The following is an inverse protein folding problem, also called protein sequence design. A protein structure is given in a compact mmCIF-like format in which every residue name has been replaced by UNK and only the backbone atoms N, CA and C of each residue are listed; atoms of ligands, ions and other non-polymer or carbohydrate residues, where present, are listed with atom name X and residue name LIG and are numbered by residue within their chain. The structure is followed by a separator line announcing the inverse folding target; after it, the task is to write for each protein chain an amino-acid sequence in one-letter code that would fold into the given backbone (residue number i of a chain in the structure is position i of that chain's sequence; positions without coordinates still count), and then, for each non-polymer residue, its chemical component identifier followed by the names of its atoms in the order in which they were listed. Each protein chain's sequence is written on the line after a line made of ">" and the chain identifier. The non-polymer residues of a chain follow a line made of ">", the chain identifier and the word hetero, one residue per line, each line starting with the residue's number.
data_IF_119359768834
#
_entry.id   IF_119359768834
#
_cell.length_a   1.000
_cell.length_b   1.000
_cell.length_c   1.000
_cell.angle_alpha   90.00
_cell.angle_beta   90.00
_cell.angle_gamma   90.00
#
_symmetry.space_group_name_H-M   'P 1'
#
loop_
_entity.id
_entity.type
_entity.pdbx_description
1 polymer ?
#
# COMPACT_ATOMS: atom_id res chain seq x y z
N UNK A 1 12.87 -6.97 8.47
CA UNK A 1 11.82 -6.65 7.58
C UNK A 1 12.57 -6.23 6.58
N UNK A 2 12.30 -6.50 5.15
CA UNK A 2 13.12 -5.87 3.82
C UNK A 2 12.64 -4.33 3.58
N UNK A 3 13.84 -3.67 3.43
CA UNK A 3 13.04 -2.00 3.10
C UNK A 3 12.06 -1.45 2.34
N UNK A 4 10.68 -0.88 3.48
CA UNK A 4 9.91 -0.53 2.48
C UNK A 4 10.06 0.56 1.39
N UNK A 5 10.06 -0.24 0.01
CA UNK A 5 9.99 0.44 -1.15
C UNK A 5 9.10 1.63 -1.20
N UNK A 6 9.31 2.67 -1.76
CA UNK A 6 8.33 3.69 -1.87
C UNK A 6 6.97 3.21 -2.63
N UNK A 7 5.84 3.71 -1.86
CA UNK A 7 4.45 2.84 -1.78
C UNK A 7 4.51 3.35 -3.11
N UNK A 8 3.21 3.04 -4.46
CA UNK A 8 3.21 3.21 -5.77
C UNK A 8 1.28 3.37 -5.47
N UNK A 9 1.10 4.36 -6.56
CA UNK A 9 -0.42 4.18 -6.87
C UNK A 9 -1.04 3.85 -8.00
N UNK A 10 -2.27 3.50 -8.03
CA UNK A 10 -2.70 3.03 -9.84
C UNK A 10 -2.31 4.23 -10.97
N UNK A 11 -1.92 5.67 -10.07
CA UNK A 11 -1.81 6.58 -11.05
C UNK A 11 -0.06 6.48 -11.36
N UNK A 12 0.36 6.24 -10.96
CA UNK A 12 1.92 6.41 -10.65
C UNK A 12 2.20 5.22 -12.09
N UNK A 13 1.26 3.98 -11.51
CA UNK A 13 1.59 2.56 -12.46
C UNK A 13 0.97 2.79 -13.94
N UNK A 14 -0.02 3.32 -13.69
CA UNK A 14 -0.98 3.50 -15.10
C UNK A 14 -0.24 4.57 -16.04
N UNK A 15 0.15 5.88 -15.16
CA UNK A 15 1.04 6.45 -16.21
C UNK A 15 2.55 6.40 -16.85
N UNK A 16 3.07 5.37 -16.73
CA UNK A 16 4.19 4.73 -17.30
C UNK A 16 4.23 3.53 -17.63
N UNK A 17 2.53 2.92 -17.40
CA UNK A 17 2.20 1.47 -18.35
C UNK A 17 0.91 1.96 -18.14
N UNK A 18 0.58 2.30 -20.13
CA UNK A 18 -0.81 2.33 -20.59
C UNK A 18 -1.64 1.14 -20.55
N UNK A 19 -1.10 0.29 -20.80
CA UNK A 19 -1.61 -0.99 -20.52
C UNK A 19 -2.27 -1.04 -19.81
N UNK A 20 -2.32 -0.85 -18.23
CA UNK A 20 -3.17 -1.24 -17.08
C UNK A 20 -4.22 -0.22 -17.33
N UNK A 21 -4.23 0.33 -18.31
CA UNK A 21 -5.94 1.47 -18.50
C UNK A 21 -6.80 0.25 -19.09
N UNK A 22 -6.36 -1.11 -19.58
CA UNK A 22 -7.23 -2.14 -20.23
C UNK A 22 -7.55 -2.85 -19.27
N UNK A 23 -7.35 -3.24 -18.15
CA UNK A 23 -7.68 -3.51 -16.86
C UNK A 23 -9.50 -3.66 -16.77
N UNK A 24 -9.75 -4.96 -16.46
CA UNK A 24 -11.27 -4.92 -15.57
C UNK A 24 -10.90 -3.77 -14.24
N UNK A 25 -9.70 -4.09 -13.33
CA UNK A 25 -9.23 -3.39 -12.36
C UNK A 25 -9.44 -1.71 -12.58
N UNK A 26 -8.90 -2.00 -13.24
CA UNK A 26 -8.53 0.36 -14.05
C UNK A 26 -9.72 0.18 -14.32
N UNK A 27 -10.36 0.00 -15.06
CA UNK A 27 -12.15 0.26 -15.56
C UNK A 27 -12.78 -0.19 -14.21
N UNK A 28 -13.08 -0.38 -13.34
CA UNK A 28 -13.87 -0.70 -12.09
C UNK A 28 -13.75 0.90 -10.88
N UNK A 29 -12.36 0.82 -10.89
CA UNK A 29 -11.53 2.00 -10.34
C UNK A 29 -11.79 3.47 -10.40
N UNK A 30 -12.11 3.81 -11.84
CA UNK A 30 -11.73 5.25 -12.46
C UNK A 30 -13.53 5.08 -13.23
N UNK A 31 -14.43 4.51 -13.55
CA UNK A 31 -14.94 4.61 -13.76
C UNK A 31 -16.58 4.30 -13.02
N UNK A 32 -16.06 3.53 -12.24
CA UNK A 32 -17.22 2.82 -10.95
C UNK A 32 -16.97 3.86 -9.80
N UNK A 33 -15.98 3.45 -9.14
CA UNK A 33 -15.84 4.05 -7.67
C UNK A 33 -15.14 5.14 -7.44
N UNK A 34 -14.43 6.12 -8.71
CA UNK A 34 -14.03 7.20 -8.63
C UNK A 34 -14.90 7.96 -8.94
N UNK A 35 -16.45 7.97 -9.43
CA UNK A 35 -17.40 8.95 -9.82
C UNK A 35 -17.84 9.60 -8.61
N UNK A 36 -17.98 11.25 -9.19
CA UNK A 36 -18.53 11.79 -8.43
C UNK A 36 -20.07 11.53 -7.61
N UNK A 37 -19.99 11.59 -6.26
CA UNK A 37 -21.44 11.56 -5.79
C UNK A 37 -22.35 12.64 -6.74
N UNK A 38 -23.79 11.80 -6.84
CA UNK A 38 -24.77 12.53 -7.51
C UNK A 38 -25.65 12.91 -6.24
N UNK A 39 -26.56 13.80 -6.29
CA UNK A 39 -27.36 14.34 -5.35
C UNK A 39 -28.95 13.44 -6.01
N UNK A 40 -29.03 13.02 -7.18
CA UNK A 40 -30.26 12.28 -8.00
C UNK A 40 -30.49 11.12 -7.38
N UNK A 41 -31.42 10.77 -6.43
CA UNK A 41 -31.64 9.87 -6.10
C UNK A 41 -32.15 8.38 -6.87
N UNK A 42 -32.06 8.61 -8.09
CA UNK A 42 -32.48 7.58 -9.19
C UNK A 42 -31.16 7.46 -9.79
N UNK A 43 -30.06 8.28 -9.38
CA UNK A 43 -28.56 8.18 -10.14
C UNK A 43 -27.95 6.93 -9.44
N UNK A 44 -27.11 6.28 -10.50
CA UNK A 44 -26.28 5.49 -9.82
C UNK A 44 -25.01 5.64 -9.30
N UNK A 45 -24.94 6.94 -8.89
CA UNK A 45 -23.60 7.47 -8.65
C UNK A 45 -24.32 8.41 -7.58
N UNK A 46 -25.48 8.14 -7.07
CA UNK A 46 -26.36 8.76 -5.90
C UNK A 46 -25.24 8.31 -4.91
N UNK A 47 -25.29 9.01 -4.01
CA UNK A 47 -24.71 9.53 -2.25
C UNK A 47 -25.72 9.81 -1.33
N UNK A 48 -25.72 9.17 -0.04
CA UNK A 48 -26.66 9.21 0.83
C UNK A 48 -25.81 10.79 1.67
N UNK A 49 -26.82 11.51 2.09
CA UNK A 49 -26.52 12.42 2.73
C UNK A 49 -25.39 11.82 4.09
N UNK A 50 -24.35 12.29 4.43
CA UNK A 50 -23.66 11.48 6.07
C UNK A 50 -24.45 12.03 6.75
N UNK A 51 -24.66 10.80 7.32
CA UNK A 51 -25.35 10.62 8.53
C UNK A 51 -24.29 9.90 9.54
N UNK A 52 -23.28 9.40 9.47
CA UNK A 52 -22.25 8.98 9.64
C UNK A 52 -21.85 9.98 11.42
N UNK A 53 -21.06 9.23 12.52
CA UNK A 53 -20.58 10.19 13.84
C UNK A 53 -20.32 11.29 13.09
N UNK A 54 -20.55 12.12 14.20
CA UNK A 54 -19.88 13.55 14.36
C UNK A 54 -18.45 13.08 14.13
N UNK A 55 -17.90 12.22 15.39
CA UNK A 55 -17.02 12.22 15.21
C UNK A 55 -15.71 12.20 14.06
N UNK A 56 -16.15 11.61 12.58
CA UNK A 56 -15.23 11.76 11.44
C UNK A 56 -15.36 12.99 10.75
N UNK A 57 -13.72 13.04 10.71
CA UNK A 57 -13.22 14.53 9.92
C UNK A 57 -14.23 14.62 8.77
N UNK A 58 -15.02 16.00 8.96
CA UNK A 58 -15.15 17.16 7.44
C UNK A 58 -14.76 16.17 6.05
N UNK A 59 -13.19 16.61 6.17
CA UNK A 59 -12.62 15.97 5.16
C UNK A 59 -12.56 14.91 4.70
N UNK A 60 -13.23 13.36 4.64
CA UNK A 60 -13.09 12.09 4.95
C UNK A 60 -14.76 11.79 4.46
N UNK A 61 -15.40 13.16 4.55
CA UNK A 61 -16.97 13.08 4.69
C UNK A 61 -17.02 12.64 2.67
N UNK A 62 -16.66 13.13 2.21
CA UNK A 62 -16.67 12.38 0.50
C UNK A 62 -16.07 11.18 0.35
N UNK A 63 -15.00 10.88 0.77
CA UNK A 63 -14.51 9.53 0.40
C UNK A 63 -14.83 8.53 1.17
N UNK A 64 -15.68 8.63 2.42
CA UNK A 64 -16.87 7.69 3.24
C UNK A 64 -18.07 7.87 2.07
N UNK A 65 -18.80 8.95 1.71
CA UNK A 65 -19.89 8.70 0.65
C UNK A 65 -19.79 7.63 -0.25
N UNK A 66 -18.41 8.19 -0.84
CA UNK A 66 -18.16 7.34 -2.34
C UNK A 66 -17.73 5.56 -1.73
N UNK A 67 -17.43 5.30 -0.63
CA UNK A 67 -16.97 4.17 0.15
C UNK A 67 -18.34 3.52 0.45
N UNK A 68 -19.48 4.20 0.80
CA UNK A 68 -21.01 3.50 1.05
C UNK A 68 -21.32 3.68 -0.09
N UNK A 69 -21.36 3.98 -1.33
CA UNK A 69 -22.17 4.08 -2.12
C UNK A 69 -21.37 2.71 -2.89
N UNK A 70 -20.11 2.76 -3.00
CA UNK A 70 -19.56 1.94 -3.69
C UNK A 70 -19.95 0.24 -3.54
N UNK A 71 -19.91 -0.09 -2.08
CA UNK A 71 -20.22 -1.23 -1.28
C UNK A 71 -21.89 -1.68 -1.51
N UNK A 72 -22.98 -0.31 -1.97
CA UNK A 72 -24.30 -0.45 -2.21
C UNK A 72 -24.44 -1.10 -3.63
N UNK A 73 -23.64 -0.72 -4.31
CA UNK A 73 -23.42 -1.08 -5.91
C UNK A 73 -22.82 -1.97 -6.19
N UNK A 74 -22.40 -3.11 -5.84
CA UNK A 74 -21.79 -4.43 -5.65
C UNK A 74 -22.77 -5.20 -6.17
N UNK A 75 -23.80 -6.01 -5.68
CA UNK A 75 -24.69 -6.66 -6.08
C UNK A 75 -25.15 -6.03 -7.32
N UNK A 76 -25.69 -4.80 -7.41
CA UNK A 76 -26.69 -4.39 -9.18
C UNK A 76 -25.00 -4.74 -10.03
N UNK A 77 -23.55 -3.97 -9.46
CA UNK A 77 -22.68 -4.29 -10.79
C UNK A 77 -22.19 -5.66 -10.96
N UNK A 78 -22.65 -6.67 -10.29
CA UNK A 78 -22.32 -8.00 -10.03
C UNK A 78 -23.64 -8.56 -11.27
N UNK A 79 -24.71 -8.24 -11.01
CA UNK A 79 -25.82 -8.68 -12.15
C UNK A 79 -25.32 -8.36 -13.73
N UNK A 80 -24.27 -7.22 -14.09
CA UNK A 80 -24.44 -6.57 -15.34
C UNK A 80 -23.45 -7.50 -15.83
N UNK A 81 -21.87 -7.94 -14.89
CA UNK A 81 -21.31 -9.59 -15.51
C UNK A 81 -21.63 -10.29 -15.85
N UNK A 82 -21.02 -11.46 -17.23
CA UNK A 82 -21.35 -12.71 -17.28
C UNK A 82 -20.73 -13.36 -16.05
N UNK A 83 -21.45 -14.23 -15.57
CA UNK A 83 -20.96 -15.76 -15.01
C UNK A 83 -21.31 -16.10 -13.44
N UNK A 84 -20.82 -16.81 -13.21
CA UNK A 84 -21.58 -16.95 -11.45
C UNK A 84 -21.60 -15.67 -10.46
N UNK A 85 -22.79 -15.30 -10.01
CA UNK A 85 -23.12 -14.30 -9.18
C UNK A 85 -21.71 -14.28 -7.96
N UNK A 86 -21.66 -15.39 -7.22
CA UNK A 86 -20.70 -15.46 -6.47
C UNK A 86 -19.42 -15.00 -6.28
N UNK A 87 -18.79 -15.57 -7.42
CA UNK A 87 -17.59 -14.90 -7.93
C UNK A 87 -17.40 -13.54 -8.66
N UNK A 88 -18.27 -13.09 -9.26
CA UNK A 88 -18.45 -11.73 -9.62
C UNK A 88 -18.49 -10.81 -8.19
N UNK A 89 -19.20 -11.09 -7.35
CA UNK A 89 -19.10 -10.27 -6.09
C UNK A 89 -18.09 -10.57 -5.57
N UNK A 90 -17.34 -11.36 -5.22
CA UNK A 90 -15.99 -11.68 -4.66
C UNK A 90 -14.95 -10.58 -5.54
N UNK A 91 -14.93 -10.83 -6.83
CA UNK A 91 -14.20 -9.79 -8.16
C UNK A 91 -14.02 -8.22 -7.51
N UNK A 92 -15.46 -7.65 -7.63
CA UNK A 92 -16.00 -6.46 -7.34
C UNK A 92 -15.54 -6.42 -5.46
N UNK A 93 -15.45 -7.02 -4.64
CA UNK A 93 -15.05 -6.90 -3.20
C UNK A 93 -13.43 -6.56 -3.46
N UNK A 94 -13.17 -7.60 -4.32
CA UNK A 94 -11.25 -7.22 -4.76
C UNK A 94 -11.10 -5.86 -5.05
N UNK A 95 -11.75 -5.50 -6.31
CA UNK A 95 -11.41 -4.29 -6.61
C UNK A 95 -12.01 -3.11 -5.92
N UNK A 96 -13.10 -3.10 -5.05
CA UNK A 96 -13.54 -2.37 -4.09
C UNK A 96 -12.17 -1.93 -3.02
N UNK A 97 -11.55 -3.36 -2.69
CA UNK A 97 -10.46 -3.08 -1.79
C UNK A 97 -9.60 -2.46 -2.42
N UNK A 98 -8.82 -2.72 -3.75
CA UNK A 98 -8.38 -2.30 -4.08
C UNK A 98 -7.82 -0.36 -4.15
N UNK A 99 -9.43 -0.12 -4.20
CA UNK A 99 -9.87 1.33 -4.30
C UNK A 99 -9.15 1.89 -3.16
N UNK A 100 -10.02 1.10 -1.76
CA UNK A 100 -10.32 2.07 -0.77
C UNK A 100 -8.21 1.80 -0.56
N UNK A 101 -7.81 0.99 -0.75
CA UNK A 101 -5.98 0.99 -0.17
C UNK A 101 -5.32 1.88 -0.72
N UNK A 102 -5.55 1.98 -2.07
CA UNK A 102 -5.15 2.81 -2.90
C UNK A 102 -5.55 4.51 -2.76
N UNK A 103 -6.72 4.53 -1.94
CA UNK A 103 -7.11 6.35 -1.75
C UNK A 103 -6.54 6.42 -0.43
N UNK A 104 -6.59 5.41 0.47
CA UNK A 104 -6.17 5.63 1.87
C UNK A 104 -4.12 6.20 1.72
N UNK A 105 -3.52 5.31 0.82
CA UNK A 105 -2.31 5.56 0.28
C UNK A 105 -1.94 7.55 -0.30
N UNK A 106 -2.89 7.59 -1.34
CA UNK A 106 -2.91 8.54 -2.10
C UNK A 106 -3.40 10.00 -1.35
N UNK A 107 -4.74 9.83 -0.80
CA UNK A 107 -4.78 10.69 0.30
C UNK A 107 -4.14 10.83 1.46
N UNK A 108 -2.80 10.36 1.91
CA UNK A 108 -2.52 9.87 3.22
C UNK A 108 -3.36 10.23 4.49
N UNK A 109 -4.23 9.18 4.65
CA UNK A 109 -5.03 8.78 5.11
C UNK A 109 -4.41 8.06 6.65
N UNK A 110 -4.57 9.20 8.21
CA UNK A 110 -4.18 8.75 9.15
C UNK A 110 -4.71 7.28 9.54
N UNK A 111 -4.14 6.46 10.12
CA UNK A 111 -4.20 5.28 11.11
C UNK A 111 -5.42 5.67 11.79
N UNK A 112 -5.59 6.99 12.67
CA UNK A 112 -6.75 7.18 13.43
C UNK A 112 -8.03 7.25 12.35
N UNK A 113 -7.96 8.11 11.43
CA UNK A 113 -9.25 8.44 10.51
C UNK A 113 -9.20 7.06 9.91
N UNK A 114 -8.44 5.72 9.25
CA UNK A 114 -8.93 4.60 8.74
C UNK A 114 -9.82 3.94 9.65
N UNK A 115 -9.25 3.86 11.21
CA UNK A 115 -10.03 3.05 12.03
C UNK A 115 -11.23 3.70 12.64
N UNK A 116 -11.79 5.07 12.48
CA UNK A 116 -12.90 6.05 12.46
C UNK A 116 -14.00 4.95 10.72
N UNK A 117 -13.04 5.74 10.11
CA UNK A 117 -13.52 5.33 8.27
C UNK A 117 -14.36 3.77 8.38
N UNK A 118 -13.38 2.80 8.85
CA UNK A 118 -14.23 1.81 8.91
C UNK A 118 -15.07 1.36 10.13
N UNK A 119 -14.70 1.77 11.05
CA UNK A 119 -16.14 1.72 11.87
C UNK A 119 -17.48 2.22 11.73
N UNK A 120 -17.37 3.13 11.19
CA UNK A 120 -18.36 4.17 10.69
C UNK A 120 -19.38 3.62 9.59
N UNK A 121 -18.40 2.73 8.81
CA UNK A 121 -18.49 2.19 7.69
C UNK A 121 -19.02 0.74 8.02
N UNK A 122 -18.87 0.34 8.77
CA UNK A 122 -19.40 -1.16 9.73
C UNK A 122 -20.64 -1.21 10.62
N UNK A 123 -20.73 -0.09 10.93
CA UNK A 123 -21.83 0.01 11.92
C UNK A 123 -23.19 0.69 10.78
N UNK A 124 -22.70 1.33 9.86
CA UNK A 124 -23.90 1.66 8.86
C UNK A 124 -24.37 0.54 7.61
N UNK A 125 -23.02 -0.31 7.47
CA UNK A 125 -23.24 -1.63 7.07
C UNK A 125 -24.84 -2.50 7.47
N UNK A 126 -24.32 -2.41 8.56
CA UNK A 126 -25.66 -3.37 9.50
C UNK A 126 -26.44 -2.66 9.66
N UNK A 127 -26.64 -1.53 9.88
CA UNK A 127 -27.79 -0.48 10.19
C UNK A 127 -29.08 -0.28 8.97
N UNK A 128 -27.96 -0.36 7.35
CA UNK A 128 -28.73 -0.31 6.60
C UNK A 128 -28.85 -1.25 5.52
N UNK A 129 -28.65 -2.35 6.17
CA UNK A 129 -28.43 -4.04 5.58
C UNK A 129 -27.88 -3.68 4.34
N UNK A 130 -26.86 -3.23 4.22
CA UNK A 130 -26.14 -3.65 2.80
C UNK A 130 -25.99 -5.42 2.22
N UNK A 131 -26.60 -5.21 1.00
CA UNK A 131 -26.61 -6.93 0.05
C UNK A 131 -25.16 -7.31 -0.28
N UNK A 132 -23.74 -6.69 0.59
CA UNK A 132 -22.63 -6.59 -0.01
C UNK A 132 -21.88 -7.36 1.32
N UNK A 133 -21.14 -8.56 0.86
CA UNK A 133 -20.20 -9.09 1.61
C UNK A 133 -18.68 -9.05 1.82
N UNK A 134 -18.75 -7.73 0.99
CA UNK A 134 -17.12 -7.21 1.19
C UNK A 134 -16.90 -6.99 2.69
N UNK A 135 -15.80 -6.88 3.12
CA UNK A 135 -15.11 -6.89 4.55
C UNK A 135 -13.84 -6.02 4.42
N UNK A 136 -13.86 -4.89 5.43
CA UNK A 136 -13.23 -4.21 5.32
C UNK A 136 -12.09 -4.00 6.73
N UNK A 137 -11.01 -4.86 7.06
CA UNK A 137 -11.24 -5.18 8.44
C UNK A 137 -9.34 -4.79 8.92
N UNK A 138 -8.89 -4.49 7.37
CA UNK A 138 -7.15 -4.15 7.69
C UNK A 138 -7.30 -2.55 8.28
N UNK A 139 -6.59 -2.54 9.13
CA UNK A 139 -6.91 -1.36 10.11
C UNK A 139 -5.33 -0.65 10.08
N UNK A 140 -4.16 -1.25 10.06
CA UNK A 140 -2.82 -0.86 10.34
C UNK A 140 -2.71 -0.18 8.57
N UNK A 141 -2.08 1.12 8.64
CA UNK A 141 -1.53 1.39 7.46
C UNK A 141 -0.31 0.63 6.51
N UNK A 142 0.52 0.11 7.79
CA UNK A 142 1.43 -0.85 7.38
C UNK A 142 0.87 -2.14 6.69
N UNK A 143 0.07 -2.63 6.98
CA UNK A 143 -0.85 -3.79 6.34
C UNK A 143 -1.13 -3.91 4.93
N UNK A 144 -2.59 -2.09 4.72
CA UNK A 144 -2.49 -1.67 4.12
C UNK A 144 -1.53 -1.57 2.63
N UNK A 145 -0.32 -0.66 2.92
CA UNK A 145 0.39 -0.72 2.00
C UNK A 145 1.27 -2.06 1.70
N UNK A 146 1.43 -2.72 2.47
CA UNK A 146 2.06 -4.42 2.23
C UNK A 146 0.62 -5.16 1.17
N UNK A 147 -0.73 -5.35 1.71
CA UNK A 147 -1.38 -5.93 0.90
C UNK A 147 -1.65 -5.31 -0.52
N UNK A 148 -1.78 -3.97 -0.53
CA UNK A 148 -1.89 -3.33 -1.61
C UNK A 148 -0.57 -3.77 -2.28
N UNK A 149 0.53 -3.87 -2.63
CA UNK A 149 1.55 -4.69 -3.21
C UNK A 149 1.17 -5.81 -4.85
N UNK A 150 0.16 -6.34 -3.73
CA UNK A 150 -0.06 -7.62 -4.04
C UNK A 150 -1.51 -7.44 -5.45
N UNK A 151 -2.51 -6.36 -4.88
CA UNK A 151 -3.07 -6.08 -5.59
C UNK A 151 -2.58 -5.48 -6.96
N UNK A 152 -1.43 -4.34 -7.13
CA UNK A 152 -1.06 -3.79 -7.82
C UNK A 152 -0.18 -4.73 -8.78
N UNK A 153 0.32 -6.19 -8.19
CA UNK A 153 1.01 -6.97 -8.74
C UNK A 153 -0.46 -7.62 -9.58
N UNK A 154 -1.14 -8.04 -9.39
CA UNK A 154 -2.69 -8.78 -10.06
C UNK A 154 -2.61 -7.63 -11.12
N UNK A 155 -2.90 -6.45 -10.92
CA UNK A 155 -3.36 -5.48 -12.11
C UNK A 155 -1.75 -5.70 -13.07
N UNK A 156 -0.82 -6.03 -12.56
CA UNK A 156 -0.03 -6.46 -14.21
C UNK A 156 -0.17 -7.66 -14.61
N UNK A 157 -0.67 -8.48 -14.27
CA UNK A 157 -1.11 -10.19 -14.42
C UNK A 157 -2.05 -9.90 -15.15
N UNK A 158 -3.39 -9.16 -14.77
CA UNK A 158 -4.59 -8.63 -15.72
C UNK A 158 -4.19 -7.78 -17.10
N UNK A 159 -3.07 -7.07 -17.00
CA UNK A 159 -3.11 -6.42 -18.39
C UNK A 159 -1.93 -6.83 -19.85
N UNK A 160 -1.57 -8.22 -19.25
CA UNK A 160 -0.62 -8.98 -20.02
C UNK A 160 -0.67 -10.33 -20.13
N UNK A 161 -1.12 -10.88 -21.54
CA UNK A 161 -1.23 -11.95 -22.03
C UNK A 161 -0.44 -13.43 -21.19
N UNK A 162 0.81 -12.93 -21.09
CA UNK A 162 1.39 -14.14 -20.18
C UNK A 162 2.59 -13.31 -19.07
N UNK A 163 2.87 -14.03 -18.39
CA UNK A 163 4.59 -13.30 -17.21
C UNK A 163 5.82 -13.08 -17.54
N UNK A 164 5.82 -13.71 -19.04
CA UNK A 164 7.22 -13.47 -19.50
C UNK A 164 7.10 -11.40 -20.12
N UNK A 165 6.08 -11.57 -20.94
CA UNK A 165 6.12 -10.40 -21.55
C UNK A 165 5.88 -9.17 -20.61
N UNK A 166 5.33 -9.68 -19.45
CA UNK A 166 5.04 -8.49 -18.64
C UNK A 166 6.54 -8.11 -17.95
N UNK A 167 6.88 -9.27 -17.62
CA UNK A 167 8.10 -9.21 -17.17
C UNK A 167 9.34 -8.05 -17.83
N UNK A 168 9.47 -8.26 -19.72
CA UNK A 168 10.00 -8.12 -20.28
C UNK A 168 10.19 -6.33 -20.35
N UNK A 169 8.45 -6.08 -20.27
CA UNK A 169 8.07 -4.47 -20.08
C UNK A 169 8.32 -3.93 -18.78
N UNK A 170 8.13 -4.18 -18.13
CA UNK A 170 8.39 -3.97 -16.31
C UNK A 170 10.07 -3.94 -15.79
N UNK A 171 10.88 -4.51 -16.87
CA UNK A 171 12.85 -4.47 -16.82
C UNK A 171 13.01 -3.60 -16.36
N UNK A 172 12.85 -1.91 -16.99
CA UNK A 172 13.00 -0.62 -17.07
C UNK A 172 12.83 0.20 -16.68
N UNK A 173 11.30 0.03 -15.87
CA UNK A 173 10.77 0.52 -14.79
C UNK A 173 11.20 1.11 -13.40
N UNK A 174 10.97 1.69 -12.87
CA UNK A 174 11.11 2.41 -11.52
C UNK A 174 10.83 1.56 -10.81
N UNK A 175 9.41 0.83 -11.00
CA UNK A 175 8.90 -0.04 -10.00
C UNK A 175 8.99 -0.92 -10.27
N UNK A 176 9.77 -1.30 -10.62
CA UNK A 176 9.98 -2.88 -11.32
C UNK A 176 10.23 -3.73 -9.99
N UNK A 177 11.48 -3.17 -9.37
CA UNK A 177 11.69 -3.62 -7.91
C UNK A 177 10.96 -3.81 -6.89
N UNK A 178 9.65 -3.18 -6.95
CA UNK A 178 8.52 -2.57 -6.20
C UNK A 178 7.67 -4.35 -6.54
N UNK A 179 7.49 -4.24 -7.95
CA UNK A 179 6.32 -5.57 -7.88
C UNK A 179 7.49 -7.08 -8.28
N UNK A 180 8.85 -6.65 -7.85
CA UNK A 180 9.85 -7.50 -7.62
C UNK A 180 9.66 -8.05 -6.31
N UNK A 181 9.51 -7.70 -5.32
CA UNK A 181 9.19 -7.31 -4.08
C UNK A 181 7.92 -7.79 -3.58
N UNK A 182 6.60 -7.49 -4.32
CA UNK A 182 5.07 -7.76 -4.03
C UNK A 182 5.49 -9.33 -4.62
N UNK A 183 6.09 -9.94 -5.52
CA UNK A 183 5.66 -11.11 -5.78
C UNK A 183 6.43 -11.91 -4.94
N UNK A 184 7.43 -11.25 -4.25
CA UNK A 184 8.51 -13.00 -4.01
C UNK A 184 7.89 -12.87 -2.32
N UNK A 185 7.23 -11.24 -1.81
CA UNK A 185 6.73 -11.14 -0.11
C UNK A 185 5.18 -12.34 -0.88
N UNK A 186 4.30 -12.26 -2.25
CA UNK A 186 2.96 -13.04 -2.11
C UNK A 186 3.83 -14.43 -1.74
N UNK A 187 4.46 -14.97 -2.84
CA UNK A 187 4.85 -16.52 -2.24
C UNK A 187 5.53 -16.91 -0.87
N UNK A 188 5.97 -15.80 -0.24
CA UNK A 188 6.37 -16.41 1.09
C UNK A 188 5.14 -16.08 2.00
N UNK A 189 4.10 -15.33 1.56
CA UNK A 189 2.66 -14.72 2.49
C UNK A 189 1.80 -16.32 2.36
N UNK A 190 1.73 -16.94 1.24
CA UNK A 190 0.91 -17.87 0.69
C UNK A 190 1.66 -19.29 1.82
N UNK A 191 2.67 -19.26 1.70
CA UNK A 191 3.22 -20.09 2.94
C UNK A 191 3.08 -19.86 4.31
N UNK A 192 3.64 -18.73 5.00
CA UNK A 192 3.52 -18.32 6.48
C UNK A 192 1.79 -18.37 6.56
N UNK A 193 0.71 -17.47 5.62
CA UNK A 193 -0.58 -17.56 5.98
C UNK A 193 -1.46 -19.00 6.44
N UNK A 194 -1.05 -19.48 5.07
CA UNK A 194 -1.61 -21.05 5.22
C UNK A 194 -1.21 -21.88 5.94
N UNK A 195 -0.20 -21.85 6.65
CA UNK A 195 0.05 -23.19 8.20
C UNK A 195 -0.53 -22.40 9.58
N UNK A 196 -1.23 -21.44 9.61
CA UNK A 196 -1.40 -20.71 11.20
C UNK A 196 -2.78 -21.54 11.38
N UNK A 197 -3.14 -22.10 12.17
CA UNK A 197 -4.38 -22.35 12.69
C UNK A 197 -5.47 -21.03 13.17
N UNK A 198 -6.82 -21.39 12.37
CA UNK A 198 -7.77 -20.22 12.68
C UNK A 198 -7.86 -19.35 13.38
N UNK A 199 -7.47 -19.84 14.58
CA UNK A 199 -7.39 -18.99 15.86
C UNK A 199 -6.47 -17.72 15.61
N UNK A 200 -5.50 -17.98 15.26
CA UNK A 200 -3.95 -17.17 15.11
C UNK A 200 -3.40 -16.53 13.92
N UNK A 201 -4.62 -16.16 13.33
CA UNK A 201 -4.61 -15.57 11.91
C UNK A 201 -4.38 -14.24 11.97
N UNK A 202 -3.30 -13.12 12.20
CA UNK A 202 -3.57 -11.86 12.17
C UNK A 202 -4.65 -11.28 10.77
N UNK A 203 -4.88 -10.28 11.12
CA UNK A 203 -5.98 -9.37 9.85
C UNK A 203 -5.03 -9.07 8.65
N UNK A 204 -3.56 -9.26 8.64
CA UNK A 204 -2.90 -9.28 7.12
C UNK A 204 -3.24 -10.94 6.36
N UNK A 205 -3.13 -11.90 7.07
CA UNK A 205 -3.33 -13.20 6.46
C UNK A 205 -4.55 -13.29 6.31
N UNK A 206 -5.66 -13.34 7.13
CA UNK A 206 -6.67 -13.06 6.73
C UNK A 206 -7.73 -12.90 5.26
N UNK A 207 -6.74 -11.20 5.31
CA UNK A 207 -7.33 -10.13 3.96
C UNK A 207 -6.33 -11.41 2.92
N UNK A 208 -5.43 -11.30 3.00
CA UNK A 208 -4.78 -12.37 2.01
C UNK A 208 -5.23 -13.72 1.85
N UNK A 209 -5.80 -14.52 2.50
CA UNK A 209 -6.14 -15.86 1.86
C UNK A 209 -7.68 -15.94 1.60
N UNK A 210 -8.10 -14.97 2.58
CA UNK A 210 -9.82 -14.99 1.77
C UNK A 210 -10.00 -13.81 0.59
N UNK A 211 -8.98 -12.98 0.20
CA UNK A 211 -9.35 -12.27 -1.15
C UNK A 211 -8.65 -11.90 -1.95
N UNK A 212 -7.13 -11.85 -1.43
CA UNK A 212 -5.72 -11.74 -2.60
C UNK A 212 -5.73 -13.49 -2.97
N UNK A 213 -5.29 -14.26 -2.28
CA UNK A 213 -5.16 -15.84 -2.45
C UNK A 213 -5.74 -16.42 -3.88
N UNK A 214 -7.24 -15.82 -3.88
CA UNK A 214 -8.40 -16.77 -4.87
C UNK A 214 -8.74 -15.89 -6.00
N UNK A 215 -7.52 -14.58 -6.31
CA UNK A 215 -7.74 -14.20 -7.66
C UNK A 215 -6.00 -13.97 -8.02
N UNK A 216 -5.18 -14.05 -7.16
CA UNK A 216 -3.85 -13.89 -7.62
C UNK A 216 -3.54 -15.21 -8.19
N UNK A 217 -2.84 -15.48 -9.31
CA UNK A 217 -2.17 -16.48 -9.41
C UNK A 217 -0.32 -16.66 -9.94
N UNK A 218 0.47 -17.20 -9.58
CA UNK A 218 1.85 -16.17 -9.41
C UNK A 218 2.26 -17.85 -10.25
N UNK A 219 3.00 -17.87 -11.65
CA UNK A 219 4.14 -18.63 -11.62
C UNK A 219 5.17 -19.07 -10.97
N UNK A 220 5.32 -19.58 -10.17
CA UNK A 220 6.48 -19.82 -8.42
C UNK A 220 7.98 -19.81 -10.02
N UNK A 221 8.01 -20.80 -11.60
CA UNK A 221 9.46 -20.28 -12.06
C UNK A 221 9.53 -19.33 -12.65
N UNK A 222 8.72 -18.60 -13.36
CA UNK A 222 8.82 -17.11 -13.07
C UNK A 222 9.69 -16.01 -12.77
N UNK A 223 10.67 -15.31 -12.82
CA UNK A 223 11.38 -14.55 -12.02
C UNK A 223 11.54 -13.10 -12.64
N UNK A 224 10.90 -12.27 -11.84
CA UNK A 224 11.23 -10.52 -12.32
C UNK A 224 12.56 -10.51 -12.32
N UNK A 225 13.33 -10.04 -13.08
CA UNK A 225 14.47 -9.66 -13.12
C UNK A 225 14.72 -8.03 -13.09
N UNK A 226 15.45 -7.16 -12.77
CA UNK A 226 15.53 -5.59 -12.88
C UNK A 226 16.23 -5.18 -13.31
N UNK A 227 16.34 -4.35 -13.97
CA UNK A 227 17.70 -2.98 -14.09
C UNK A 227 18.14 -2.77 -12.70
N UNK A 228 19.87 -3.26 -12.78
CA UNK A 228 20.42 -2.86 -11.48
C UNK A 228 20.44 -1.38 -11.28
N UNK A 229 20.33 -0.78 -10.49
CA UNK A 229 20.37 0.84 -10.45
C UNK A 229 22.00 1.02 -10.41
N UNK A 230 22.49 2.30 -10.96
CA UNK A 230 23.81 2.60 -11.64
C UNK A 230 23.55 3.37 -10.90
N UNK A 231 23.81 2.80 -9.25
CA UNK A 231 24.69 3.73 -8.11
C UNK A 231 25.57 4.60 -9.02
N UNK A 232 24.98 5.72 -9.19
CA UNK A 232 25.66 6.90 -9.69
C UNK A 232 26.91 7.42 -8.10
N UNK A 233 27.81 6.69 -8.24
CA UNK A 233 28.95 6.78 -7.28
C UNK A 233 29.32 8.34 -7.34
N UNK A 234 29.64 9.13 -6.29
CA UNK A 234 29.64 9.94 -5.94
C UNK A 234 31.08 9.93 -6.16
N UNK A 235 31.56 10.92 -7.54
CA UNK A 235 33.23 10.82 -7.39
C UNK A 235 33.11 11.81 -6.40
N UNK A 236 33.72 11.46 -5.37
CA UNK A 236 34.77 12.15 -4.43
C UNK A 236 35.56 12.65 -5.24
N UNK A 237 35.75 13.62 -6.17
CA UNK A 237 37.39 14.15 -6.64
C UNK A 237 37.79 15.43 -5.71
N UNK A 238 38.54 14.84 -4.34
CA UNK A 238 39.66 15.20 -3.36
C UNK A 238 40.79 15.57 -4.48
N UNK A 239 41.25 16.75 -4.94
CA UNK A 239 42.72 16.89 -5.52
C UNK A 239 43.63 17.22 -4.21
N UNK A 240 44.69 16.10 -4.15
CA UNK A 240 45.64 16.25 -4.09
C UNK A 240 46.64 17.75 -3.88
N UNK A 241 47.00 18.07 -3.07
CA UNK A 241 47.91 19.50 -3.29
C UNK A 241 49.12 19.08 -2.10
N UNK A 242 49.75 18.64 -2.20
CA UNK A 242 51.48 18.20 -1.72
C UNK A 242 52.00 19.98 -0.67
N UNK A 243 52.11 19.08 -0.09
CA UNK A 243 53.69 20.36 1.26
C UNK A 243 54.56 20.74 0.16
N UNK A 244 54.73 21.68 0.36
CA UNK A 244 56.37 22.30 0.54
C UNK A 244 56.04 23.28 1.18
N UNK A 245 57.42 23.70 2.22
CA UNK A 245 57.69 24.36 3.39
C UNK A 245 58.11 25.53 2.68
N UNK A 246 57.82 27.28 3.41
CA UNK A 246 58.86 27.65 4.11
C UNK A 246 58.85 29.34 5.35
N UNK A 247 59.25 28.97 6.08
CA UNK A 247 59.70 29.99 7.26
C UNK A 247 58.47 32.13 6.86
N UNK A 248 58.48 31.95 7.75
CA UNK A 248 58.76 33.28 8.52
C UNK A 248 57.84 33.75 9.64
N UNK A 249 58.08 33.89 11.09
CA UNK A 249 58.48 34.89 11.83
C UNK A 249 56.49 35.82 12.80
N UNK A 250 56.98 35.16 14.15
CA UNK A 250 56.36 35.94 15.38
C UNK A 250 55.20 36.21 16.06
N UNK A 251 55.27 36.66 17.19
CA UNK A 251 54.61 37.18 18.37
C UNK A 251 53.37 36.80 19.07
N UNK A 252 53.33 36.32 20.28
CA UNK A 252 52.00 36.30 20.99
C UNK A 252 52.31 37.49 21.90
N UNK A 253 51.37 37.89 23.38
CA UNK A 253 50.49 37.11 22.99
C UNK A 253 49.07 37.92 23.98
N UNK A 254 48.20 36.74 24.81
CA UNK A 254 46.86 37.21 25.42
C UNK A 254 45.70 36.96 25.20
N UNK A 255 44.85 36.35 25.87
CA UNK A 255 44.55 35.56 27.40
C UNK A 255 43.20 35.24 27.85
N UNK A 256 43.00 33.74 29.04
CA UNK A 256 41.69 33.81 29.56
C UNK A 256 40.93 32.60 28.63
N UNK A 257 41.06 31.09 29.39
CA UNK A 257 40.30 30.47 30.77
C UNK A 257 38.86 30.79 30.38
N UNK A 258 37.86 29.64 30.51
CA UNK A 258 38.35 28.14 31.16
C UNK A 258 36.54 27.68 31.71
N UNK A 259 36.84 26.61 31.46
CA UNK A 259 35.44 26.00 32.40
C UNK A 259 34.08 25.56 31.27
N UNK A 260 33.69 25.05 30.89
CA UNK A 260 33.65 23.52 31.52
C UNK A 260 31.96 23.28 32.02
N UNK A 261 31.37 22.47 31.40
CA UNK A 261 29.84 21.70 32.35
C UNK A 261 29.26 21.38 31.38
N UNK A 262 29.08 20.12 30.84
CA UNK A 262 28.22 18.90 31.02
C UNK A 262 26.62 18.85 30.64
N UNK A 263 26.80 18.11 29.65
CA UNK A 263 25.95 16.36 29.91
C UNK A 263 24.24 16.63 30.51
N UNK A 264 23.75 15.73 29.83
CA UNK A 264 23.52 14.48 29.25
C UNK A 264 21.63 14.49 28.48
N UNK A 265 21.67 13.88 27.61
CA UNK A 265 20.46 12.74 27.26
C UNK A 265 20.32 12.26 26.20
N UNK A 266 20.70 11.54 25.51
CA UNK A 266 20.39 10.42 24.73
C UNK A 266 20.08 9.25 25.34
N UNK A 267 18.88 8.43 24.49
CA UNK A 267 18.44 7.54 24.47
C UNK A 267 17.56 7.15 25.31
N UNK A 268 16.11 7.25 24.37
CA UNK A 268 14.97 6.43 24.61
C UNK A 268 14.15 6.17 23.33
N UNK A 269 15.05 5.15 22.35
CA UNK A 269 14.18 4.59 20.96
C UNK A 269 15.18 3.02 20.70
N UNK A 270 15.50 2.14 21.21
CA UNK A 270 16.11 0.91 21.86
C UNK A 270 15.65 -0.07 22.50
N UNK A 271 14.27 0.06 22.88
CA UNK A 271 13.32 -1.13 23.77
C UNK A 271 12.81 -1.55 23.24
N UNK A 272 12.11 -1.65 22.03
CA UNK A 272 11.56 -2.96 21.24
C UNK A 272 11.74 -3.63 20.51
N UNK A 273 12.90 -3.64 20.20
CA UNK A 273 13.85 -4.96 19.29
C UNK A 273 14.03 -5.86 20.20
N UNK A 274 14.48 -5.79 21.56
CA UNK A 274 14.91 -7.41 22.01
C UNK A 274 13.75 -8.35 22.54
N UNK A 275 12.42 -8.13 23.02
CA UNK A 275 11.56 -8.70 22.95
C UNK A 275 11.24 -10.10 22.58
N UNK A 276 11.81 -10.25 21.00
CA UNK A 276 11.36 -10.99 19.94
C UNK A 276 12.63 -12.18 20.12
N UNK A 277 13.88 -12.04 20.22
CA UNK A 277 14.78 -12.71 19.94
C UNK A 277 15.38 -14.40 21.01
N UNK A 278 14.34 -13.79 22.12
CA UNK A 278 14.76 -14.88 23.33
C UNK A 278 13.63 -16.07 23.19
N UNK A 279 12.64 -16.24 22.29
CA UNK A 279 12.02 -17.47 22.22
C UNK A 279 12.35 -18.41 21.20
N UNK A 280 13.28 -18.45 20.15
CA UNK A 280 13.70 -19.48 19.32
C UNK A 280 15.31 -19.88 19.39
N UNK A 281 15.50 -20.14 20.47
CA UNK A 281 17.02 -21.61 20.37
C UNK A 281 16.60 -22.89 21.04
N UNK A 282 16.92 -24.24 20.51
CA UNK A 282 16.01 -25.26 20.85
C UNK A 282 16.00 -25.71 21.99
#
# INVERSE_FOLDING_TARGET
>A
MAPISKPYTLNNLSYENYKLKNTDLYNFYHHSFENKCDNDAESPDFCDSFNGDESLDSSLHEFYKKLERNSKRIPTLSDELTGNISLRMHKLCFYLKYWFYDQVITKKIEKTQVIQLLNTWEQNKREKRFECDCELDVKSLSNIEGLKQYYDYYLFLEAYENTSTMIQEIYYKEYCKYLQNARVSYLLFTTICSNKDDDDVDEYCNEFIKYIMQHVNIDEKSLISCLADESTEEKNDNPRQGEAQDLGKTSAPHGGRGEDEDDDDVAEEEAVERSLVEKLQP
#
